data_IF_394446763226
#
_entry.id   IF_394446763226
#
_cell.length_a   1.000
_cell.length_b   1.000
_cell.length_c   1.000
_cell.angle_alpha   90.00
_cell.angle_beta   90.00
_cell.angle_gamma   90.00
#
_symmetry.space_group_name_H-M   'P 1'
#
loop_
_entity.id
_entity.type
_entity.pdbx_description
1 polymer ?
#
# COMPACT_ATOMS: atom_id res chain seq x y z
N UNK A 1 2.05 -18.25 12.71
CA UNK A 1 3.15 -18.03 12.69
C UNK A 1 3.10 -17.75 11.20
N UNK A 2 3.08 -16.22 10.47
CA UNK A 2 3.08 -15.41 9.78
C UNK A 2 4.34 -16.35 8.56
N UNK A 3 4.06 -17.73 7.80
CA UNK A 3 4.97 -18.20 6.86
C UNK A 3 4.86 -16.95 5.64
N UNK A 4 6.26 -16.06 6.07
CA UNK A 4 6.73 -15.69 4.83
C UNK A 4 6.54 -16.39 3.36
N UNK A 5 5.41 -16.17 2.47
CA UNK A 5 5.54 -17.03 1.86
C UNK A 5 7.05 -17.72 0.99
N UNK A 6 7.54 -18.96 0.98
CA UNK A 6 8.54 -19.35 0.77
C UNK A 6 8.58 -19.00 -0.81
N UNK A 7 7.90 -18.72 -1.70
CA UNK A 7 7.71 -19.18 -3.38
C UNK A 7 7.82 -17.46 -3.17
N UNK A 8 7.33 -16.21 -2.24
CA UNK A 8 7.81 -14.89 -2.48
C UNK A 8 9.56 -14.57 -2.16
N UNK A 9 10.11 -15.08 -1.67
CA UNK A 9 11.08 -14.69 -0.64
C UNK A 9 12.28 -14.94 -2.27
N UNK A 10 12.19 -15.87 -2.66
CA UNK A 10 12.91 -15.95 -4.03
C UNK A 10 13.13 -14.80 -5.22
N UNK A 11 11.79 -14.00 -5.35
CA UNK A 11 12.29 -12.85 -5.87
C UNK A 11 12.54 -11.69 -4.92
N UNK A 12 13.30 -12.09 -4.12
CA UNK A 12 13.66 -11.10 -2.99
C UNK A 12 15.05 -10.84 -3.10
N UNK A 13 15.95 -12.19 -3.79
CA UNK A 13 17.00 -12.18 -4.04
C UNK A 13 18.10 -11.12 -4.43
N UNK A 14 19.38 -10.47 -3.90
CA UNK A 14 19.42 -9.64 -5.16
C UNK A 14 19.13 -8.35 -5.57
N UNK A 15 17.76 -8.47 -5.10
CA UNK A 15 16.84 -7.11 -5.12
C UNK A 15 17.59 -6.03 -3.93
N UNK A 16 17.58 -4.62 -4.81
CA UNK A 16 18.02 -3.26 -4.45
C UNK A 16 16.79 -2.67 -3.79
N UNK A 17 15.53 -2.48 -4.79
CA UNK A 17 14.77 -1.88 -4.49
C UNK A 17 13.37 -2.27 -4.64
N UNK A 18 12.14 -2.33 -3.96
CA UNK A 18 10.73 -2.38 -4.21
C UNK A 18 10.04 -1.15 -4.77
N UNK A 19 9.13 -1.43 -5.93
CA UNK A 19 8.01 -1.09 -5.88
C UNK A 19 6.91 -1.70 -5.59
N UNK A 20 6.38 -1.35 -4.62
CA UNK A 20 5.09 -2.30 -3.79
C UNK A 20 3.82 -1.05 -4.46
N UNK A 21 3.45 -1.54 -5.66
CA UNK A 21 2.14 -1.29 -6.82
C UNK A 21 0.93 -2.39 -6.43
N UNK A 22 0.87 -3.34 -5.67
CA UNK A 22 0.15 -4.43 -5.64
C UNK A 22 -1.22 -4.13 -4.55
N UNK A 23 -2.18 -3.98 -5.14
CA UNK A 23 -3.30 -3.59 -4.29
C UNK A 23 -4.64 -3.98 -4.87
N UNK A 24 -5.70 -3.79 -3.89
CA UNK A 24 -7.20 -3.83 -4.91
C UNK A 24 -7.83 -1.96 -4.62
N UNK A 25 -7.55 -1.61 -6.00
CA UNK A 25 -7.80 0.18 -5.45
C UNK A 25 -9.06 0.04 -5.58
N UNK A 26 -10.89 -0.74 -5.00
CA UNK A 26 -11.82 -0.80 -5.31
C UNK A 26 -12.48 -0.57 -4.24
N UNK A 27 -12.80 1.00 -3.75
CA UNK A 27 -13.80 1.75 -2.79
C UNK A 27 -14.88 0.82 -2.37
N UNK A 28 -15.85 0.63 -2.93
CA UNK A 28 -17.23 -0.32 -2.99
C UNK A 28 -17.17 -1.76 -2.77
N UNK A 29 -16.24 -1.90 -3.87
CA UNK A 29 -14.98 -3.75 -3.11
C UNK A 29 -14.86 -3.68 -1.82
N UNK A 30 -14.47 -2.53 -1.53
CA UNK A 30 -13.32 -2.64 0.14
C UNK A 30 -14.58 -2.48 1.03
N UNK A 31 -15.76 -1.90 0.84
CA UNK A 31 -17.09 -2.15 1.72
C UNK A 31 -18.15 -2.92 1.91
N UNK A 32 -18.25 -3.68 0.61
CA UNK A 32 -18.36 -5.16 0.51
C UNK A 32 -17.92 -6.47 0.90
N UNK A 33 -16.46 -6.30 0.93
CA UNK A 33 -15.81 -7.21 0.90
C UNK A 33 -14.15 -6.73 1.96
N UNK A 34 -14.77 -6.45 2.96
CA UNK A 34 -13.21 -5.48 4.15
C UNK A 34 -11.83 -6.84 4.36
N UNK A 35 -13.04 -8.01 4.34
CA UNK A 35 -11.81 -8.86 4.81
C UNK A 35 -10.72 -8.88 3.39
N UNK A 36 -11.16 -9.60 2.60
CA UNK A 36 -10.56 -9.73 0.95
C UNK A 36 -10.20 -8.72 0.68
N UNK A 37 -10.65 -7.62 0.48
CA UNK A 37 -9.55 -6.59 0.45
C UNK A 37 -8.39 -6.28 1.75
N UNK A 38 -8.37 -6.40 2.46
CA UNK A 38 -7.34 -6.48 3.58
C UNK A 38 -6.35 -7.10 3.17
N UNK A 39 -6.89 -8.28 3.04
CA UNK A 39 -5.63 -9.73 3.00
C UNK A 39 -5.13 -9.08 1.57
N UNK A 40 -5.63 -8.92 0.80
CA UNK A 40 -5.15 -7.87 -1.00
C UNK A 40 -4.25 -6.91 -0.33
N UNK A 41 -4.26 -5.88 0.81
CA UNK A 41 -4.11 -4.97 1.02
C UNK A 41 -2.79 -4.69 1.97
N UNK A 42 -3.45 -4.39 3.43
CA UNK A 42 -2.44 -5.25 4.45
C UNK A 42 -2.02 -5.88 4.73
N UNK A 43 -2.77 -6.99 4.67
CA UNK A 43 -1.40 -8.29 4.77
C UNK A 43 -0.89 -8.99 3.74
N UNK A 44 -0.83 -8.11 2.44
CA UNK A 44 0.10 -8.49 1.64
C UNK A 44 1.65 -7.74 1.73
N UNK A 45 1.13 -6.09 2.57
CA UNK A 45 2.35 -5.13 2.64
C UNK A 45 3.12 -5.95 3.56
N UNK A 46 2.65 -6.25 4.60
CA UNK A 46 3.36 -6.71 5.88
C UNK A 46 3.96 -8.16 5.24
N UNK A 47 3.77 -8.67 4.24
CA UNK A 47 4.04 -10.12 3.14
C UNK A 47 5.52 -9.21 2.61
N UNK A 48 5.15 -8.41 2.24
CA UNK A 48 6.03 -8.30 1.70
C UNK A 48 7.52 -7.39 2.14
N UNK A 49 7.07 -6.45 3.79
CA UNK A 49 8.03 -6.19 3.95
C UNK A 49 8.78 -6.84 4.85
N UNK A 50 8.20 -8.18 5.41
CA UNK A 50 8.82 -9.26 5.72
C UNK A 50 10.41 -10.07 5.50
N UNK A 51 9.49 -10.23 3.86
CA UNK A 51 10.55 -10.86 2.98
C UNK A 51 11.37 -9.55 2.40
N UNK A 52 11.71 -8.62 2.41
CA UNK A 52 12.12 -7.18 2.50
C UNK A 52 13.47 -7.90 3.26
N UNK A 53 12.55 -7.79 5.17
CA UNK A 53 13.45 -7.65 6.14
C UNK A 53 14.48 -9.01 6.19
N UNK A 54 13.99 -10.41 5.45
CA UNK A 54 14.51 -11.63 5.37
C UNK A 54 16.01 -11.84 4.29
N UNK A 55 15.62 -10.82 3.31
CA UNK A 55 16.42 -11.11 2.08
C UNK A 55 17.31 -9.56 1.87
N UNK A 56 17.27 -8.82 3.66
CA UNK A 56 18.15 -7.37 3.53
C UNK A 56 17.88 -5.90 2.08
N UNK A 57 17.38 -6.58 1.65
CA UNK A 57 16.07 -5.50 0.88
C UNK A 57 16.01 -3.82 1.77
N UNK A 58 16.54 -2.58 1.52
CA UNK A 58 16.32 -1.84 2.24
C UNK A 58 15.43 -0.22 1.81
N UNK A 59 15.21 -0.71 0.52
CA UNK A 59 14.44 0.43 -0.29
C UNK A 59 12.84 0.05 -0.70
N UNK A 60 11.57 0.85 -0.09
CA UNK A 60 10.32 0.46 -0.98
C UNK A 60 10.06 2.06 -1.26
N UNK A 61 9.29 2.22 -2.58
CA UNK A 61 8.38 2.94 -3.22
C UNK A 61 7.54 2.16 -2.75
N UNK A 62 5.79 2.90 -2.01
CA UNK A 62 4.71 2.33 -1.88
C UNK A 62 3.78 3.25 -2.62
N UNK A 63 3.00 2.59 -3.08
CA UNK A 63 1.78 3.36 -3.92
C UNK A 63 0.48 3.31 -2.92
N UNK A 64 0.35 4.23 -2.10
CA UNK A 64 -0.53 4.91 -1.20
C UNK A 64 -1.69 5.56 -2.48
N UNK A 65 -2.64 6.74 -1.69
CA UNK A 65 -3.55 7.21 -2.14
C UNK A 65 -3.79 8.36 -1.50
N UNK A 66 -4.79 9.23 -2.51
CA UNK A 66 -4.76 10.64 -1.54
C UNK A 66 -6.58 10.60 -0.76
N UNK A 67 -7.46 9.19 -0.86
CA UNK A 67 -8.03 9.05 -0.18
C UNK A 67 -8.01 8.74 0.90
N UNK A 68 -6.67 8.47 1.72
CA UNK A 68 -6.08 9.05 3.08
C UNK A 68 -6.60 9.78 3.70
N UNK A 69 -6.73 11.40 2.92
CA UNK A 69 -7.39 12.21 3.89
C UNK A 69 -8.41 12.63 4.04
N UNK A 70 -9.54 11.53 3.26
CA UNK A 70 -10.67 11.74 3.78
C UNK A 70 -11.39 12.71 2.66
N UNK A 71 -12.09 13.54 3.67
CA UNK A 71 -12.82 14.52 3.62
C UNK A 71 -12.17 16.18 3.87
N UNK A 72 -11.06 16.31 3.10
CA UNK A 72 -10.25 17.60 3.16
C UNK A 72 -11.21 18.61 3.44
N UNK A 73 -10.19 19.52 4.28
CA UNK A 73 -11.53 21.10 3.64
C UNK A 73 -10.27 21.96 3.85
N UNK A 74 -9.06 22.11 3.72
CA UNK A 74 -8.10 22.99 2.65
C UNK A 74 -7.44 22.41 1.63
N UNK A 75 -7.16 23.10 0.12
CA UNK A 75 -7.23 22.88 -0.81
C UNK A 75 -5.92 24.10 -1.21
N UNK A 76 -5.03 23.67 -2.19
CA UNK A 76 -4.48 22.18 -2.15
C UNK A 76 -4.03 21.49 -1.03
N UNK A 77 -4.04 20.46 -1.23
CA UNK A 77 -4.36 19.04 -0.19
C UNK A 77 -2.68 19.09 0.66
N UNK A 78 -2.14 19.15 1.58
CA UNK A 78 -1.01 19.18 2.03
C UNK A 78 -0.45 17.86 2.53
N UNK A 79 0.97 17.31 2.45
CA UNK A 79 0.89 16.46 2.76
C UNK A 79 1.12 15.74 4.54
N UNK A 80 1.00 16.88 5.61
CA UNK A 80 0.94 17.18 6.37
C UNK A 80 -0.70 17.36 6.95
N UNK A 81 -1.47 17.51 6.19
CA UNK A 81 -2.86 17.64 6.37
C UNK A 81 -3.41 15.86 7.49
N UNK A 82 -4.55 16.35 8.04
CA UNK A 82 -5.03 15.11 8.75
C UNK A 82 -5.11 14.56 8.06
N UNK A 83 -4.82 12.76 8.49
CA UNK A 83 -5.14 11.46 7.83
C UNK A 83 -6.58 10.94 8.07
N UNK A 84 -7.97 11.07 7.49
CA UNK A 84 -8.99 10.70 8.01
C UNK A 84 -10.00 9.70 7.29
N UNK A 85 -9.21 8.59 7.12
CA UNK A 85 -9.73 7.68 5.97
C UNK A 85 -11.48 7.33 6.29
N UNK A 86 -12.18 7.74 4.87
CA UNK A 86 -13.57 6.98 4.93
C UNK A 86 -14.27 6.08 4.76
N UNK A 87 -13.35 5.00 4.37
CA UNK A 87 -13.67 4.03 3.53
C UNK A 87 -12.31 2.93 4.05
N UNK A 88 -12.99 1.40 3.83
CA UNK A 88 -11.71 0.71 4.40
C UNK A 88 -10.20 0.35 3.33
N UNK A 89 -10.50 0.85 1.89
CA UNK A 89 -9.77 1.21 1.09
C UNK A 89 -8.62 2.28 1.55
N UNK A 90 -9.59 3.35 1.91
CA UNK A 90 -8.31 4.56 1.94
C UNK A 90 -7.56 4.44 4.03
N UNK A 91 -8.33 3.33 4.59
CA UNK A 91 -7.43 2.86 6.14
C UNK A 91 -6.81 2.18 5.88
N UNK A 92 -7.19 0.73 4.83
CA UNK A 92 -6.09 -0.17 4.57
C UNK A 92 -4.39 0.92 3.74
N UNK A 93 -4.58 1.72 2.96
CA UNK A 93 -3.61 2.20 2.64
C UNK A 93 -2.93 2.79 3.58
N UNK A 94 -3.75 4.03 4.62
CA UNK A 94 -2.80 4.42 5.49
C UNK A 94 -2.53 3.59 6.51
N UNK A 95 -2.68 1.97 6.81
CA UNK A 95 -2.52 1.02 7.85
C UNK A 95 -0.86 0.98 6.72
N UNK A 96 -0.95 0.55 5.93
CA UNK A 96 0.72 0.36 5.07
C UNK A 96 1.37 1.16 5.61
N UNK A 97 1.56 2.59 4.92
CA UNK A 97 1.76 3.96 5.21
C UNK A 97 2.62 3.22 6.78
N UNK A 98 1.66 2.96 8.15
CA UNK A 98 2.17 3.13 9.28
C UNK A 98 3.22 2.03 9.50
N UNK A 99 2.87 0.79 8.88
CA UNK A 99 3.65 -0.83 9.08
C UNK A 99 5.28 0.01 8.19
N UNK A 100 5.29 0.38 7.00
CA UNK A 100 6.06 1.01 6.27
C UNK A 100 7.13 1.99 7.44
N UNK A 101 6.33 2.85 8.20
CA UNK A 101 6.92 3.31 9.15
C UNK A 101 7.66 2.70 10.08
N UNK A 102 6.76 1.88 10.53
CA UNK A 102 7.22 1.07 11.76
C UNK A 102 8.44 0.38 11.36
N UNK A 103 8.39 -0.38 10.17
CA UNK A 103 9.76 -1.20 9.77
C UNK A 103 10.85 -0.17 9.68
N UNK A 104 10.88 1.03 9.24
CA UNK A 104 12.00 1.91 9.48
C UNK A 104 12.29 2.38 10.62
N UNK A 105 11.64 2.14 11.09
CA UNK A 105 12.42 2.45 12.47
C UNK A 105 12.62 1.39 13.44
N UNK A 106 12.10 -0.19 13.01
CA UNK A 106 12.98 -1.13 13.77
C UNK A 106 13.80 -1.88 12.89
N UNK A 107 13.91 -1.50 11.69
CA UNK A 107 14.52 -2.74 10.60
C UNK A 107 15.25 -1.71 9.82
N UNK A 108 15.36 -0.56 9.55
CA UNK A 108 16.16 0.94 8.92
C UNK A 108 15.76 0.21 7.37
N UNK A 109 14.68 0.07 7.16
CA UNK A 109 14.03 -0.12 6.16
C UNK A 109 13.52 1.21 5.62
N UNK A 110 13.95 2.07 4.21
CA UNK A 110 13.90 3.34 3.72
C UNK A 110 12.86 3.05 2.88
N UNK A 111 12.18 4.35 2.89
CA UNK A 111 10.61 4.54 1.72
C UNK A 111 10.80 5.74 1.07
N UNK A 112 9.62 6.05 0.59
CA UNK A 112 9.22 6.97 -0.37
C UNK A 112 7.72 6.43 -0.11
N UNK A 113 6.60 7.14 0.33
CA UNK A 113 5.18 6.97 0.22
C UNK A 113 4.60 7.69 -0.87
N UNK A 114 3.89 7.19 -2.05
CA UNK A 114 3.51 8.39 -2.93
C UNK A 114 2.10 7.90 -2.58
N UNK A 115 1.29 9.42 -2.40
CA UNK A 115 -0.38 9.64 -2.07
C UNK A 115 -1.04 9.75 -3.36
N UNK A 116 -0.87 8.95 -4.08
CA UNK A 116 -1.81 9.31 -5.87
C UNK A 116 -3.13 10.07 -5.78
N UNK A 117 -3.10 10.95 -7.03
CA UNK A 117 -4.37 11.89 -6.99
C UNK A 117 -5.23 11.22 -8.55
N UNK A 118 -5.50 10.25 -8.56
CA UNK A 118 -6.93 10.33 -9.58
C UNK A 118 -5.78 9.75 -11.34
N UNK A 119 -4.67 8.87 -10.88
CA UNK A 119 -4.41 8.42 -12.31
C UNK A 119 -4.95 8.12 -13.11
N UNK A 120 -4.32 8.26 -14.46
CA UNK A 120 -4.98 7.80 -15.56
C UNK A 120 -3.97 7.32 -16.79
N UNK A 121 -4.05 6.76 -18.10
CA UNK A 121 -3.63 6.48 -18.76
C UNK A 121 -3.85 5.29 -19.43
N UNK A 122 -2.55 4.97 -20.67
CA UNK A 122 -2.76 3.83 -21.13
C UNK A 122 -2.60 2.83 -20.31
N UNK A 123 -3.52 1.54 -20.71
CA UNK A 123 -3.69 0.54 -19.87
C UNK A 123 -4.26 0.49 -18.67
N UNK A 124 -5.10 1.69 -18.15
CA UNK A 124 -5.82 1.74 -17.38
C UNK A 124 -7.57 0.74 -17.53
N UNK A 125 -7.87 -0.21 -16.82
CA UNK A 125 -8.59 -1.17 -17.00
C UNK A 125 -9.74 0.23 -16.84
N UNK A 126 -10.95 0.11 -18.44
CA UNK A 126 -11.95 0.42 -18.56
C UNK A 126 -13.35 -0.57 -18.50
N UNK A 127 -12.57 -1.45 -18.44
CA UNK A 127 -13.73 -2.56 -18.28
C UNK A 127 -13.97 -4.08 -17.00
N UNK A 128 -14.23 -4.04 -16.40
CA UNK A 128 -14.31 -5.21 -15.25
C UNK A 128 -14.72 -4.67 -14.31
N UNK A 129 -14.30 -5.83 -12.73
CA UNK A 129 -14.55 -6.05 -11.56
C UNK A 129 -13.76 -4.79 -10.46
N UNK A 130 -12.72 -4.49 -11.32
CA UNK A 130 -11.97 -3.06 -10.43
C UNK A 130 -11.66 -2.24 -11.93
N UNK A 131 -13.21 -1.68 -12.12
CA UNK A 131 -13.18 -0.02 -12.71
C UNK A 131 -13.26 0.82 -11.46
N UNK A 132 -12.47 2.08 -11.49
CA UNK A 132 -12.45 2.99 -10.71
C UNK A 132 -14.02 3.92 -10.42
#
# INVERSE_FOLDING_TARGET
MINSDQRLSQYFKEVNAVFHCAALPNVQFSIDYPYESNNSNVDTTIKILECMRQNNVTKIIYSSSSSVYGNCEHFPTNEKENIKPISPYALQKYIGEEYIYLYNKLYNINYVILRYFNVYGERMTSTGSYVS
#
